data_IF_127191721260
#
_entry.id   IF_127191721260
#
_cell.length_a   1.000
_cell.length_b   1.000
_cell.length_c   1.000
_cell.angle_alpha   90.00
_cell.angle_beta   90.00
_cell.angle_gamma   90.00
#
_symmetry.space_group_name_H-M   'P 1'
#
loop_
_entity.id
_entity.type
_entity.pdbx_description
1 polymer ?
#
# COMPACT_ATOMS: atom_id res chain seq x y z
N UNK A 1 -29.34 3.05 -3.35
CA UNK A 1 -28.12 3.72 -2.65
C UNK A 1 -27.76 2.78 -1.71
N UNK A 2 -26.75 1.69 -2.15
CA UNK A 2 -25.86 0.57 -1.31
C UNK A 2 -25.20 0.79 -0.33
N UNK A 3 -25.87 1.55 1.32
CA UNK A 3 -24.97 2.44 2.58
C UNK A 3 -23.89 1.39 2.83
N UNK A 4 -22.40 1.36 2.77
CA UNK A 4 -21.73 0.20 3.51
C UNK A 4 -21.53 0.62 5.07
N UNK A 5 -21.44 -0.22 5.87
CA UNK A 5 -21.48 0.09 6.76
C UNK A 5 -20.24 -1.64 7.47
N UNK A 6 -19.01 -0.87 7.91
CA UNK A 6 -18.43 -1.99 8.79
C UNK A 6 -18.90 -1.96 10.27
N UNK A 7 -19.71 -2.72 10.82
CA UNK A 7 -20.14 -3.01 11.98
C UNK A 7 -20.98 -4.20 12.45
N UNK A 8 -20.66 -3.83 14.03
CA UNK A 8 -21.42 -5.46 14.09
C UNK A 8 -22.56 -5.47 15.24
N UNK A 9 -23.86 -6.22 15.03
CA UNK A 9 -24.84 -6.04 15.52
C UNK A 9 -25.37 -7.11 16.39
N UNK A 10 -25.73 -7.21 17.52
CA UNK A 10 -26.06 -8.12 18.67
C UNK A 10 -26.94 -8.04 19.55
N UNK A 11 -27.25 -8.89 19.50
CA UNK A 11 -28.54 -8.55 21.24
C UNK A 11 -29.88 -7.93 20.51
N UNK A 12 -29.94 -8.17 19.11
CA UNK A 12 -31.19 -7.98 18.55
C UNK A 12 -32.43 -8.37 19.08
N UNK A 13 -33.51 -7.73 18.99
CA UNK A 13 -35.03 -7.32 19.18
C UNK A 13 -35.78 -7.19 18.06
N UNK A 14 -36.25 -7.79 17.62
CA UNK A 14 -37.22 -7.84 16.40
C UNK A 14 -38.76 -7.64 17.02
N UNK A 15 -38.96 -6.60 17.59
CA UNK A 15 -40.94 -6.83 18.22
C UNK A 15 -41.20 -7.93 18.93
N UNK A 16 -39.91 -8.83 19.79
CA UNK A 16 -39.99 -10.26 20.38
C UNK A 16 -40.73 -11.18 19.26
N UNK A 17 -40.39 -10.81 18.09
CA UNK A 17 -40.35 -12.45 17.33
C UNK A 17 -39.46 -12.97 17.48
N UNK A 18 -39.77 -14.10 17.12
CA UNK A 18 -38.67 -15.54 16.87
C UNK A 18 -37.40 -15.37 15.94
N UNK A 19 -36.34 -15.26 16.39
CA UNK A 19 -35.16 -14.82 15.63
C UNK A 19 -34.31 -15.80 15.31
N UNK A 20 -34.62 -17.40 15.71
CA UNK A 20 -33.81 -18.58 15.72
C UNK A 20 -33.12 -18.93 14.12
N UNK A 21 -34.04 -18.42 13.14
CA UNK A 21 -33.60 -17.92 11.54
C UNK A 21 -32.18 -17.41 11.28
N UNK A 22 -31.90 -16.03 12.04
CA UNK A 22 -31.06 -15.51 12.32
C UNK A 22 -29.79 -16.37 12.83
N UNK A 23 -30.17 -16.55 13.87
CA UNK A 23 -29.06 -17.59 14.50
C UNK A 23 -28.55 -18.69 13.84
N UNK A 24 -28.94 -19.62 13.33
CA UNK A 24 -28.88 -20.56 12.56
C UNK A 24 -28.21 -19.80 11.49
N UNK A 25 -28.71 -19.20 10.20
CA UNK A 25 -27.81 -18.47 9.41
C UNK A 25 -26.53 -17.97 9.69
N UNK A 26 -26.21 -17.21 10.68
CA UNK A 26 -24.94 -17.06 11.41
C UNK A 26 -24.06 -18.42 11.79
N UNK A 27 -24.51 -19.19 12.39
CA UNK A 27 -23.59 -20.28 12.56
C UNK A 27 -23.55 -21.39 11.42
N UNK A 28 -23.83 -21.24 10.19
CA UNK A 28 -24.30 -21.69 9.21
C UNK A 28 -23.14 -21.07 8.20
N UNK A 29 -22.95 -19.85 8.16
CA UNK A 29 -22.08 -18.98 7.76
C UNK A 29 -20.96 -17.96 7.99
N UNK A 30 -19.67 -18.07 8.19
CA UNK A 30 -19.11 -17.76 9.21
C UNK A 30 -18.63 -16.07 8.94
N UNK A 31 -18.63 -15.93 7.65
CA UNK A 31 -18.77 -14.71 7.19
C UNK A 31 -19.44 -13.69 7.51
N UNK A 32 -20.43 -14.23 8.32
CA UNK A 32 -21.26 -13.18 8.62
C UNK A 32 -21.30 -12.98 9.96
N UNK A 33 -20.47 -13.61 10.36
CA UNK A 33 -19.82 -13.51 11.95
C UNK A 33 -18.83 -12.18 12.04
N UNK A 34 -18.82 -11.57 12.83
CA UNK A 34 -18.20 -10.59 13.10
C UNK A 34 -16.40 -11.03 14.28
N UNK A 35 -15.66 -10.35 13.86
CA UNK A 35 -14.36 -10.90 14.81
C UNK A 35 -14.61 -10.39 16.61
N UNK A 36 -14.75 -11.04 17.30
CA UNK A 36 -14.55 -10.73 18.59
C UNK A 36 -14.43 -9.14 19.72
N UNK A 37 -12.43 -9.19 19.14
CA UNK A 37 -11.95 -8.27 19.41
C UNK A 37 -11.34 -7.37 18.46
N UNK A 38 -11.77 -6.11 18.04
CA UNK A 38 -11.21 -4.98 16.79
C UNK A 38 -10.58 -3.96 18.00
N UNK A 39 -10.13 -3.28 16.34
CA UNK A 39 -9.27 -2.21 17.13
C UNK A 39 -9.30 -1.09 15.53
N UNK A 40 -9.41 0.22 15.44
CA UNK A 40 -9.28 1.16 14.25
C UNK A 40 -8.17 1.09 13.65
N UNK A 41 -9.08 0.40 12.25
CA UNK A 41 -8.38 0.46 11.18
C UNK A 41 -8.71 -0.40 10.07
N UNK A 42 -8.24 -0.54 8.92
CA UNK A 42 -8.51 -1.50 7.77
C UNK A 42 -7.99 -2.74 7.59
N UNK A 43 -9.06 -4.03 7.88
CA UNK A 43 -8.25 -5.40 7.98
C UNK A 43 -8.02 -6.02 6.54
N UNK A 44 -6.68 -6.18 6.12
CA UNK A 44 -6.22 -7.23 5.00
C UNK A 44 -6.09 -8.23 5.00
N UNK A 45 -7.13 -9.44 4.66
CA UNK A 45 -6.35 -10.89 5.08
C UNK A 45 -5.60 -11.43 3.99
N UNK A 46 -4.74 -10.73 3.22
CA UNK A 46 -4.21 -11.52 2.08
C UNK A 46 -4.71 -12.35 1.21
N UNK A 47 -5.79 -12.03 1.04
CA UNK A 47 -6.99 -12.77 -0.39
C UNK A 47 -7.08 -11.49 -1.24
N UNK A 48 -7.19 -10.41 -1.35
CA UNK A 48 -7.32 -9.58 -2.62
C UNK A 48 -6.81 -8.05 -2.26
N UNK A 49 -8.10 -7.25 -2.73
CA UNK A 49 -7.19 -6.03 -2.88
C UNK A 49 -8.23 -4.63 -2.66
N UNK A 50 -8.02 -3.50 -2.48
CA UNK A 50 -8.97 -2.31 -2.86
C UNK A 50 -8.81 -1.34 -4.58
N UNK A 51 -9.50 -0.85 -5.23
CA UNK A 51 -9.00 0.07 -6.39
C UNK A 51 -9.44 1.58 -6.42
N UNK A 52 -8.75 2.49 -6.82
CA UNK A 52 -9.36 4.18 -6.80
C UNK A 52 -9.15 4.42 -7.81
N UNK A 53 -9.78 4.70 -8.73
CA UNK A 53 -9.63 5.21 -9.70
C UNK A 53 -9.56 6.48 -10.32
N UNK A 54 -10.23 7.03 -9.55
CA UNK A 54 -10.82 8.50 -9.62
C UNK A 54 -8.92 9.52 -8.76
N UNK A 55 -8.12 8.90 -8.29
CA UNK A 55 -7.31 9.41 -8.10
C UNK A 55 -6.30 10.74 -8.95
N UNK A 56 -6.13 11.33 -8.79
CA UNK A 56 -4.93 12.32 -9.79
C UNK A 56 -3.53 12.60 -8.60
N UNK A 57 -2.81 12.40 -9.29
CA UNK A 57 -1.37 12.91 -9.09
C UNK A 57 -0.63 14.20 -9.93
N UNK A 58 -1.82 14.62 -10.75
CA UNK A 58 -1.21 15.97 -11.56
C UNK A 58 -1.39 17.48 -10.42
N UNK A 59 0.30 17.94 -10.52
CA UNK A 59 0.12 19.28 -10.05
C UNK A 59 -0.74 20.21 -10.30
N UNK A 60 -1.91 20.99 -10.35
CA UNK A 60 -2.07 22.00 -11.11
C UNK A 60 -1.46 23.36 -10.36
N UNK A 61 -0.75 23.51 -11.45
CA UNK A 61 -0.40 25.17 -11.24
C UNK A 61 -1.47 26.32 -11.12
N UNK A 62 -1.22 26.99 -9.95
CA UNK A 62 -1.86 27.80 -9.66
C UNK A 62 -2.45 28.96 -10.55
N UNK A 63 -3.33 29.07 -11.24
CA UNK A 63 -4.06 30.27 -12.12
C UNK A 63 -3.24 31.52 -12.36
N UNK A 64 -2.32 31.84 -13.31
CA UNK A 64 -1.52 32.80 -13.10
C UNK A 64 -2.24 34.08 -13.00
N UNK A 65 -3.17 34.76 -11.70
CA UNK A 65 -3.42 35.76 -11.67
C UNK A 65 -2.25 36.41 -10.58
N UNK A 66 -0.85 37.05 -11.07
CA UNK A 66 -0.27 37.88 -10.37
C UNK A 66 1.29 37.95 -11.03
N UNK A 67 1.93 38.56 -11.08
CA UNK A 67 3.60 38.65 -11.77
C UNK A 67 4.26 37.59 -10.65
N UNK A 68 5.08 37.20 -11.69
CA UNK A 68 6.07 36.03 -11.05
C UNK A 68 7.19 36.39 -9.37
N UNK A 69 6.72 35.51 -8.37
CA UNK A 69 7.72 35.33 -7.61
C UNK A 69 8.88 34.89 -8.31
N UNK A 70 9.91 34.65 -8.35
CA UNK A 70 11.37 33.96 -8.74
C UNK A 70 11.24 32.76 -7.43
N UNK A 71 11.37 31.93 -7.64
CA UNK A 71 12.08 30.42 -7.32
C UNK A 71 11.21 29.71 -6.62
N UNK A 72 10.94 28.81 -7.48
CA UNK A 72 10.35 27.56 -7.51
C UNK A 72 10.19 26.27 -8.83
N UNK A 73 11.19 26.16 -9.54
CA UNK A 73 11.74 25.70 -11.25
C UNK A 73 11.86 24.42 -10.36
N UNK A 74 10.42 23.24 -10.31
CA UNK A 74 10.44 21.89 -10.09
C UNK A 74 9.04 21.52 -10.95
N UNK A 75 10.04 21.74 -12.46
CA UNK A 75 9.07 21.60 -13.67
C UNK A 75 8.01 20.60 -14.13
N UNK A 76 7.64 19.18 -13.29
CA UNK A 76 6.83 17.99 -13.75
C UNK A 76 5.75 18.41 -13.33
N UNK A 77 4.67 19.10 -13.31
CA UNK A 77 3.23 18.64 -12.75
C UNK A 77 2.49 17.65 -12.48
N UNK A 78 3.34 16.98 -11.68
CA UNK A 78 2.72 15.23 -10.86
C UNK A 78 3.46 15.28 -9.16
N UNK A 79 2.97 14.84 -8.40
CA UNK A 79 3.46 14.39 -7.08
C UNK A 79 2.67 13.26 -6.47
N UNK A 80 2.99 12.67 -6.23
CA UNK A 80 2.86 10.91 -5.55
C UNK A 80 3.34 12.00 -3.75
N UNK A 81 2.14 11.43 -2.99
CA UNK A 81 2.70 11.64 -1.40
C UNK A 81 1.75 10.45 -0.80
N UNK A 82 2.55 9.55 -0.74
CA UNK A 82 1.62 8.24 0.24
C UNK A 82 2.51 8.47 1.58
N UNK A 83 1.11 8.41 2.66
CA UNK A 83 1.37 8.19 4.43
C UNK A 83 0.18 6.97 4.52
N UNK A 84 0.92 6.06 5.61
CA UNK A 84 0.14 5.23 5.91
C UNK A 84 0.67 4.59 6.93
N UNK A 85 0.14 4.04 8.34
CA UNK A 85 0.61 3.34 9.31
C UNK A 85 0.17 1.91 8.65
N UNK A 86 0.90 0.84 9.14
CA UNK A 86 0.85 -0.59 8.45
C UNK A 86 1.40 -1.46 9.63
N UNK A 87 0.81 -2.64 10.37
CA UNK A 87 1.09 -3.50 11.28
C UNK A 87 0.57 -4.93 10.35
N UNK A 88 1.80 -5.32 9.79
CA UNK A 88 1.74 -6.36 8.64
C UNK A 88 1.91 -7.43 9.36
N UNK A 89 1.08 -8.63 8.64
CA UNK A 89 1.49 -10.27 9.51
C UNK A 89 2.42 -11.28 8.49
N UNK A 90 2.61 -10.91 7.27
CA UNK A 90 3.83 -11.16 6.60
C UNK A 90 5.11 -9.83 5.82
N UNK A 91 6.00 -10.88 5.77
CA UNK A 91 7.22 -10.09 5.22
C UNK A 91 7.72 -9.56 3.59
N UNK A 92 6.38 -10.44 2.77
CA UNK A 92 6.35 -9.68 1.02
C UNK A 92 4.62 -9.50 1.06
N UNK A 93 4.57 -8.66 0.64
CA UNK A 93 3.45 -8.19 0.27
C UNK A 93 3.34 -6.74 -0.61
N UNK A 94 2.18 -6.77 -1.58
CA UNK A 94 2.41 -5.48 -2.14
C UNK A 94 1.27 -4.49 -1.31
N UNK A 95 1.78 -3.37 -1.11
CA UNK A 95 1.38 -2.15 -0.26
C UNK A 95 0.37 -1.39 -1.38
N UNK A 96 0.98 -0.72 -2.19
CA UNK A 96 0.26 0.12 -2.98
C UNK A 96 0.74 0.11 -4.40
N UNK A 97 0.48 -0.18 -5.38
CA UNK A 97 0.67 -0.44 -6.81
C UNK A 97 -0.05 0.95 -7.55
N UNK A 98 0.05 1.47 -8.34
CA UNK A 98 -0.06 2.62 -9.35
C UNK A 98 0.01 1.49 -10.94
N UNK A 99 -1.44 1.17 -11.45
CA UNK A 99 -1.57 0.13 -12.68
C UNK A 99 -2.13 0.81 -13.52
N UNK A 100 -1.65 0.80 -14.79
CA UNK A 100 -2.28 1.83 -16.13
C UNK A 100 -2.61 0.77 -17.00
N UNK A 101 -3.60 1.18 -18.02
CA UNK A 101 -3.92 0.21 -18.94
C UNK A 101 -4.81 -0.81 -18.40
N UNK A 102 -5.03 -1.34 -16.87
CA UNK A 102 -5.75 -2.54 -16.67
C UNK A 102 -4.43 -3.84 -16.09
N UNK A 103 -3.08 -3.43 -17.13
CA UNK A 103 -2.07 -4.48 -17.07
C UNK A 103 -0.72 -4.25 -16.27
N UNK A 104 -0.31 -3.15 -16.54
CA UNK A 104 0.94 -2.28 -16.10
C UNK A 104 1.65 -1.74 -15.27
N UNK A 105 2.11 -2.34 -14.22
CA UNK A 105 2.13 -2.18 -12.83
C UNK A 105 3.47 -0.85 -13.12
N UNK A 106 3.06 0.54 -13.14
CA UNK A 106 4.04 1.07 -13.08
C UNK A 106 4.83 1.85 -11.74
N UNK A 107 4.29 1.55 -11.09
CA UNK A 107 4.93 1.86 -9.38
C UNK A 107 4.41 0.77 -8.54
N UNK A 108 5.50 0.18 -7.78
CA UNK A 108 4.52 -1.07 -6.88
C UNK A 108 5.41 -0.29 -5.30
N UNK A 109 5.00 0.16 -4.40
CA UNK A 109 5.41 -0.09 -2.93
C UNK A 109 5.09 -1.62 -2.06
N UNK A 110 5.98 -1.70 -1.87
CA UNK A 110 5.67 -3.65 -1.24
C UNK A 110 6.48 -3.73 -0.27
N UNK A 111 6.56 -4.75 0.83
CA UNK A 111 7.47 -5.42 2.00
C UNK A 111 8.31 -6.58 0.92
N UNK A 112 9.47 -6.09 1.29
CA UNK A 112 10.35 -7.29 0.71
C UNK A 112 11.75 -7.62 1.79
N UNK A 113 11.74 -8.55 1.20
CA UNK A 113 13.93 -8.82 1.53
C UNK A 113 14.24 -8.10 0.38
N UNK A 114 15.71 -7.42 1.01
CA UNK A 114 16.86 -7.39 -0.18
C UNK A 114 17.88 -8.01 0.23
N UNK A 115 19.22 -8.08 -0.23
CA UNK A 115 20.63 -8.93 -0.32
C UNK A 115 21.37 -7.83 0.25
N UNK A 116 21.87 -8.28 1.30
CA UNK A 116 22.81 -7.27 2.10
C UNK A 116 23.90 -8.50 1.94
N UNK A 117 25.45 -7.39 1.13
CA UNK A 117 26.23 -8.44 1.27
C UNK A 117 27.54 -7.05 0.34
N UNK A 118 29.10 -7.85 0.47
CA UNK A 118 29.80 -6.77 0.14
C UNK A 118 29.89 -6.97 -1.34
N UNK A 119 29.97 -6.06 -2.41
CA UNK A 119 30.37 -6.63 -3.54
C UNK A 119 31.66 -8.21 -3.76
N UNK A 120 30.54 -8.68 -4.90
CA UNK A 120 31.14 -10.01 -5.32
C UNK A 120 30.96 -11.36 -4.10
N UNK A 121 30.37 -11.16 -3.11
CA UNK A 121 29.76 -12.15 -2.11
C UNK A 121 28.62 -12.68 -3.18
N UNK A 122 28.90 -14.31 -3.11
CA UNK A 122 28.20 -15.04 -3.92
C UNK A 122 26.45 -14.80 -3.16
N UNK A 123 25.53 -15.50 -3.97
CA UNK A 123 24.36 -14.98 -3.42
C UNK A 123 23.78 -16.01 -2.37
N UNK A 124 24.00 -16.76 -2.18
CA UNK A 124 23.98 -17.99 -1.39
C UNK A 124 24.87 -17.49 0.44
N UNK A 125 25.49 -16.60 0.04
CA UNK A 125 26.60 -15.63 1.46
C UNK A 125 25.93 -14.26 1.57
N UNK A 126 25.17 -14.07 0.94
CA UNK A 126 24.14 -12.45 1.74
C UNK A 126 22.94 -12.87 2.51
N UNK A 127 22.51 -12.27 3.62
CA UNK A 127 22.15 -11.94 4.27
C UNK A 127 20.32 -10.84 3.83
N UNK A 128 19.62 -11.89 3.83
CA UNK A 128 18.55 -11.38 3.63
C UNK A 128 18.21 -9.98 4.65
N UNK A 129 17.54 -8.71 4.14
CA UNK A 129 16.94 -8.27 4.87
C UNK A 129 15.62 -7.74 5.00
N UNK A 130 14.59 -7.44 6.08
CA UNK A 130 13.71 -7.02 5.50
C UNK A 130 13.12 -5.58 5.09
N UNK A 131 12.53 -4.91 4.19
CA UNK A 131 12.30 -3.75 4.67
C UNK A 131 10.84 -3.26 3.75
N UNK A 132 10.82 -2.10 2.85
CA UNK A 132 10.04 -2.10 2.19
C UNK A 132 10.66 -1.24 0.74
N UNK A 133 10.78 -1.64 -0.14
CA UNK A 133 11.08 -1.55 -1.37
C UNK A 133 9.90 -0.60 -2.32
N UNK A 134 10.08 0.20 -2.95
CA UNK A 134 9.50 1.22 -4.12
C UNK A 134 10.40 0.42 -5.54
N UNK A 135 9.37 -0.33 -6.41
CA UNK A 135 10.03 -0.66 -7.78
C UNK A 135 8.86 0.41 -8.39
N UNK A 136 9.77 0.44 -9.72
CA UNK A 136 9.24 1.38 -10.90
C UNK A 136 9.38 0.08 -11.98
N UNK A 137 8.75 -0.54 -12.84
CA UNK A 137 8.73 -1.23 -13.90
C UNK A 137 9.44 -2.44 -13.45
N UNK A 138 8.98 -3.00 -11.92
CA UNK A 138 10.29 -4.02 -11.79
C UNK A 138 11.25 -3.97 -11.16
N UNK A 139 12.13 -2.75 -11.72
CA UNK A 139 13.50 -2.21 -11.01
C UNK A 139 13.24 -1.89 -9.35
N UNK A 140 14.28 -2.28 -8.81
CA UNK A 140 13.74 -1.76 -6.84
C UNK A 140 14.69 -0.33 -7.48
N UNK A 141 14.19 0.88 -7.17
CA UNK A 141 14.39 2.28 -7.42
C UNK A 141 15.21 2.85 -5.88
N UNK A 142 14.25 2.53 -4.70
CA UNK A 142 14.59 2.67 -3.01
C UNK A 142 14.12 1.35 -2.34
N UNK A 143 14.71 0.92 -1.55
CA UNK A 143 14.49 -0.02 -0.38
C UNK A 143 15.06 0.52 1.19
N UNK A 144 14.00 0.65 2.19
CA UNK A 144 14.19 0.72 3.46
C UNK A 144 14.17 -0.39 4.48
N UNK A 145 15.56 -0.53 4.75
CA UNK A 145 15.05 -1.78 5.85
C UNK A 145 14.52 -1.47 7.10
N UNK A 146 13.52 -2.31 7.41
CA UNK A 146 13.02 -2.33 9.07
C UNK A 146 13.98 -1.98 9.62
N UNK A 147 13.85 -1.60 10.71
CA UNK A 147 14.41 -0.89 11.84
C UNK A 147 15.23 -3.02 12.68
N UNK A 148 15.97 -2.93 13.10
CA UNK A 148 16.50 -3.78 13.12
C UNK A 148 16.26 -2.73 15.20
N UNK A 149 14.94 -2.97 15.46
CA UNK A 149 14.60 -2.87 17.14
C UNK A 149 15.99 -3.70 17.81
N UNK A 150 16.41 -3.74 18.97
CA UNK A 150 17.70 -4.44 19.62
C UNK A 150 16.92 -5.57 20.78
N UNK A 151 16.11 -6.01 20.27
CA UNK A 151 15.36 -7.20 20.65
C UNK A 151 16.15 -8.65 20.33
N UNK A 152 16.53 -9.17 21.12
CA UNK A 152 17.33 -10.27 21.35
C UNK A 152 15.98 -11.56 21.14
N UNK A 153 15.81 -12.11 20.24
CA UNK A 153 15.34 -13.26 19.95
C UNK A 153 14.90 -13.60 18.23
N UNK A 154 14.57 -15.15 17.92
CA UNK A 154 14.49 -15.76 16.48
C UNK A 154 13.80 -14.74 15.57
N UNK A 155 12.40 -14.02 16.32
CA UNK A 155 11.51 -13.23 15.64
C UNK A 155 12.46 -11.45 15.01
N UNK A 156 13.60 -11.32 15.43
CA UNK A 156 14.21 -9.62 15.98
C UNK A 156 14.58 -9.71 14.66
N UNK A 157 13.79 -8.60 14.04
CA UNK A 157 14.07 -8.37 12.59
C UNK A 157 12.80 -8.02 11.42
N UNK A 158 12.86 -7.00 11.57
CA UNK A 158 11.65 -6.77 10.28
C UNK A 158 9.98 -5.83 10.92
N UNK A 159 9.20 -5.96 9.74
CA UNK A 159 7.93 -5.42 10.74
C UNK A 159 6.83 -6.34 11.09
N UNK A 160 6.61 -7.37 11.00
CA UNK A 160 6.28 -8.47 11.56
C UNK A 160 5.82 -8.54 13.04
N UNK A 161 6.05 -7.61 13.89
CA UNK A 161 7.07 -7.80 15.31
C UNK A 161 5.40 -7.08 16.22
N UNK A 162 4.35 -6.97 15.24
CA UNK A 162 2.83 -6.76 16.16
C UNK A 162 2.56 -5.44 16.57
N UNK A 163 3.51 -4.41 16.20
CA UNK A 163 3.88 -2.83 16.40
C UNK A 163 3.11 -2.43 15.03
N UNK A 164 2.30 -1.38 15.40
CA UNK A 164 2.26 -0.27 13.97
C UNK A 164 3.74 0.87 13.80
N UNK A 165 4.17 0.21 12.60
CA UNK A 165 4.90 1.25 11.56
C UNK A 165 4.30 2.68 10.76
N UNK A 166 5.18 3.51 10.43
CA UNK A 166 4.89 4.71 9.88
C UNK A 166 5.67 4.74 8.33
N UNK A 167 4.69 4.74 7.24
CA UNK A 167 5.47 4.42 5.99
C UNK A 167 5.10 6.09 5.34
N UNK A 168 6.09 6.74 4.87
CA UNK A 168 6.28 7.67 4.15
C UNK A 168 6.72 7.36 2.77
N UNK A 169 5.68 7.67 1.82
CA UNK A 169 6.46 7.70 0.36
C UNK A 169 6.43 9.19 -0.57
N UNK A 170 7.46 10.19 -0.96
CA UNK A 170 7.30 11.24 -1.85
C UNK A 170 8.02 10.99 -2.93
N UNK A 171 7.27 11.41 -4.01
CA UNK A 171 7.78 11.47 -5.41
C UNK A 171 7.70 12.27 -6.11
N UNK A 172 8.70 13.40 -6.80
CA UNK A 172 8.47 14.53 -7.82
C UNK A 172 9.15 14.17 -8.66
N UNK A 173 9.02 14.38 -9.75
CA UNK A 173 9.75 13.81 -11.57
C UNK A 173 11.30 14.28 -11.44
N UNK A 174 12.12 14.74 -10.01
CA UNK A 174 13.61 14.82 -9.89
C UNK A 174 13.90 14.32 -8.55
N UNK A 175 12.67 13.79 -7.87
CA UNK A 175 13.11 13.46 -6.01
C UNK A 175 12.47 12.38 -5.67
N UNK A 176 12.61 11.16 -5.05
CA UNK A 176 11.98 9.98 -4.10
C UNK A 176 12.79 9.72 -2.82
N UNK A 177 11.47 10.01 -1.87
CA UNK A 177 12.08 9.82 -0.80
C UNK A 177 10.99 8.76 -0.11
N UNK A 178 11.82 7.74 0.43
CA UNK A 178 11.00 6.56 1.06
C UNK A 178 11.31 6.69 2.60
N UNK A 179 10.49 6.53 3.70
CA UNK A 179 10.67 7.10 5.12
C UNK A 179 9.88 6.09 5.72
N UNK A 180 10.85 5.22 6.80
CA UNK A 180 10.02 4.15 7.77
C UNK A 180 10.17 4.27 9.02
N UNK A 181 9.27 4.42 9.90
CA UNK A 181 9.77 4.71 11.56
C UNK A 181 10.70 6.39 11.10
N UNK A 182 10.33 7.25 10.61
CA UNK A 182 11.25 8.51 10.54
C UNK A 182 12.58 8.14 9.95
N UNK A 183 13.09 7.36 9.50
CA UNK A 183 14.33 6.84 9.06
C UNK A 183 13.92 6.97 7.43
N UNK A 184 14.36 8.00 6.59
CA UNK A 184 14.34 7.59 5.40
C UNK A 184 15.29 8.65 4.10
N UNK A 185 15.43 7.18 2.97
CA UNK A 185 16.45 7.69 2.49
C UNK A 185 15.52 8.12 1.05
N UNK A 186 16.66 9.03 0.57
CA UNK A 186 15.97 9.81 -0.85
C UNK A 186 17.08 9.03 -2.01
N UNK A 187 16.32 9.18 -3.13
CA UNK A 187 16.85 9.18 -4.54
C UNK A 187 16.61 10.21 -5.70
N UNK A 188 18.01 10.62 -5.99
CA UNK A 188 17.34 11.84 -6.98
C UNK A 188 17.72 10.95 -8.57
N UNK A 189 17.11 11.41 -9.33
CA UNK A 189 17.40 11.28 -11.20
C UNK A 189 16.46 9.50 -11.07
N UNK A 190 15.67 9.60 -9.82
CA UNK A 190 14.88 8.12 -10.18
C UNK A 190 13.91 8.13 -11.38
N UNK A 191 13.57 8.84 -11.94
CA UNK A 191 12.45 8.88 -13.32
C UNK A 191 12.95 8.46 -14.45
N UNK A 192 14.47 8.57 -14.55
CA UNK A 192 15.10 7.69 -15.71
C UNK A 192 15.51 6.00 -15.20
N UNK A 193 15.06 5.42 -13.92
CA UNK A 193 15.09 3.97 -13.62
C UNK A 193 13.52 3.49 -14.48
N UNK A 194 14.42 3.26 -15.05
CA UNK A 194 13.02 2.04 -15.81
C UNK A 194 12.87 2.82 -17.38
N UNK A 195 13.74 3.90 -17.87
CA UNK A 195 13.50 4.14 -18.86
C UNK A 195 14.41 3.36 -19.91
N UNK A 196 15.47 3.15 -19.12
CA UNK A 196 16.93 2.13 -20.02
C UNK A 196 16.56 0.61 -19.90
N UNK A 197 15.34 -0.11 -18.99
CA UNK A 197 15.04 -1.56 -18.96
C UNK A 197 14.19 -2.15 -20.14
N UNK A 198 13.35 -1.33 -21.01
CA UNK A 198 12.33 -1.55 -22.03
C UNK A 198 11.85 -0.40 -23.32
N UNK A 199 13.72 -0.71 -24.07
CA UNK A 199 12.99 0.24 -25.10
C UNK A 199 12.20 1.30 -25.63
N UNK A 200 12.31 2.37 -24.67
CA UNK A 200 12.25 3.76 -25.19
C UNK A 200 10.75 3.73 -24.62
N UNK A 201 10.41 2.81 -23.72
CA UNK A 201 8.52 3.45 -23.21
C UNK A 201 9.14 4.72 -22.25
N UNK A 202 8.14 5.96 -21.96
CA UNK A 202 8.01 7.33 -21.38
C UNK A 202 8.41 7.11 -19.96
N UNK A 203 9.08 8.44 -19.55
CA UNK A 203 9.95 7.89 -18.04
C UNK A 203 8.10 7.72 -16.99
N UNK A 204 8.31 7.19 -16.18
CA UNK A 204 6.81 6.72 -15.07
C UNK A 204 6.63 8.18 -14.52
N UNK A 205 7.48 9.54 -14.11
CA UNK A 205 6.86 11.05 -14.40
C UNK A 205 5.90 11.22 -15.37
N UNK A 206 6.14 11.50 -16.60
CA UNK A 206 5.12 11.42 -17.76
C UNK A 206 4.34 10.54 -17.47
N UNK A 207 4.12 9.44 -16.81
CA UNK A 207 2.51 8.50 -16.64
C UNK A 207 1.68 8.51 -15.70
N UNK A 208 2.08 9.35 -14.75
CA UNK A 208 1.73 9.85 -13.57
C UNK A 208 0.42 10.92 -13.90
N UNK A 209 0.84 11.68 -14.90
CA UNK A 209 0.25 12.72 -15.17
C UNK A 209 -1.11 11.84 -16.26
N UNK A 210 -1.58 10.71 -16.51
CA UNK A 210 -2.52 10.44 -17.00
C UNK A 210 -3.47 9.59 -16.03
N UNK A 211 -4.71 9.24 -16.52
CA UNK A 211 -5.37 7.78 -15.81
C UNK A 211 -4.70 6.87 -15.03
N UNK A 212 -4.35 6.63 -13.62
CA UNK A 212 -3.78 5.17 -13.00
C UNK A 212 -4.93 4.95 -12.30
N UNK A 213 -4.80 3.43 -12.08
CA UNK A 213 -5.80 2.97 -10.76
C UNK A 213 -4.75 2.85 -9.83
N UNK A 214 -5.37 3.10 -8.63
CA UNK A 214 -4.51 2.90 -7.50
C UNK A 214 -4.85 2.36 -6.40
N UNK A 215 -4.01 0.80 -6.92
CA UNK A 215 -4.52 -0.78 -5.73
C UNK A 215 -3.96 -0.24 -4.61
N UNK A 216 -4.61 -0.77 -3.56
CA UNK A 216 -4.28 -0.83 -2.38
C UNK A 216 -4.32 -2.43 -1.57
N UNK A 217 -3.08 -2.80 -1.11
CA UNK A 217 -2.96 -3.93 -0.12
C UNK A 217 -2.80 -5.08 -1.94
N UNK A 218 -2.33 -5.15 -2.91
CA UNK A 218 -2.46 -6.05 -4.36
C UNK A 218 -2.26 -5.54 -5.68
N UNK A 219 -1.84 -6.13 -6.28
CA UNK A 219 -2.13 -6.23 -7.49
C UNK A 219 -3.84 -6.90 -8.24
N UNK A 220 -4.44 -6.55 -9.07
CA UNK A 220 -5.33 -7.07 -9.88
C UNK A 220 -5.07 -8.08 -10.90
N UNK A 221 -6.02 -9.30 -10.95
CA UNK A 221 -5.42 -10.78 -11.69
C UNK A 221 -5.22 -10.14 -12.92
N UNK A 222 -5.66 -9.14 -13.52
CA UNK A 222 -5.30 -8.40 -15.09
C UNK A 222 -3.80 -8.19 -15.19
N UNK A 223 -2.86 -7.67 -13.90
CA UNK A 223 -1.44 -7.56 -14.23
C UNK A 223 -1.21 -8.66 -13.73
N UNK A 224 -0.33 -9.37 -15.03
CA UNK A 224 0.63 -10.47 -14.74
C UNK A 224 1.38 -10.86 -13.67
N UNK A 225 1.81 -11.81 -13.18
CA UNK A 225 2.18 -12.01 -12.05
C UNK A 225 3.91 -12.05 -12.46
N UNK A 226 4.17 -11.87 -13.94
CA UNK A 226 5.63 -11.36 -14.05
C UNK A 226 6.03 -10.06 -14.03
N UNK A 227 5.06 -9.07 -14.10
CA UNK A 227 4.85 -7.33 -14.47
C UNK A 227 5.24 -6.99 -13.38
N UNK A 228 5.12 -7.35 -11.63
CA UNK A 228 5.97 -7.00 -10.66
C UNK A 228 6.74 -7.59 -9.86
N UNK A 229 7.77 -7.49 -9.37
CA UNK A 229 8.65 -8.44 -8.77
C UNK A 229 8.17 -9.05 -7.05
N UNK A 230 6.60 -8.37 -6.61
CA UNK A 230 6.11 -8.99 -6.12
C UNK A 230 4.22 -8.57 -5.56
N UNK A 231 4.16 -10.15 -5.84
CA UNK A 231 2.61 -10.01 -6.09
C UNK A 231 1.62 -10.39 -5.06
N UNK A 232 2.39 -10.84 -4.06
CA UNK A 232 1.50 -11.40 -2.76
C UNK A 232 0.74 -10.16 -1.90
N UNK A 233 -0.50 -10.47 -1.59
CA UNK A 233 -2.14 -9.66 -1.32
C UNK A 233 -0.92 -9.46 0.03
N UNK A 234 -0.94 -8.55 0.37
CA UNK A 234 -1.21 -7.46 2.27
C UNK A 234 -2.00 -8.22 3.02
N UNK A 235 -1.70 -8.74 4.00
CA UNK A 235 -1.50 -9.53 5.25
C UNK A 235 -1.61 -8.35 6.27
N UNK A 236 -2.81 -7.94 7.15
CA UNK A 236 -2.36 -6.91 8.27
C UNK A 236 -3.72 -6.53 8.29
N UNK A 237 -2.87 -4.84 9.16
CA UNK A 237 -3.78 -4.19 9.60
C UNK A 237 -3.19 -2.85 8.58
N UNK A 238 -4.04 -1.81 8.32
CA UNK A 238 -3.93 -0.23 7.65
C UNK A 238 -4.49 0.81 8.32
N UNK A 239 -3.91 1.86 8.76
CA UNK A 239 -4.63 2.86 9.06
C UNK A 239 -4.26 4.19 8.57
N UNK A 240 -4.90 5.42 8.45
CA UNK A 240 -4.38 6.43 8.38
C UNK A 240 -3.69 6.74 7.07
N UNK A 241 -4.48 6.15 5.75
CA UNK A 241 -4.19 6.07 4.68
C UNK A 241 -4.32 7.27 4.27
N UNK A 242 -3.40 8.04 3.43
CA UNK A 242 -3.42 8.90 2.87
C UNK A 242 -2.87 9.28 1.36
N UNK A 243 -3.10 9.84 0.36
CA UNK A 243 -2.59 9.14 -1.36
C UNK A 243 -3.17 10.69 -1.45
N UNK A 244 -1.98 11.34 -2.11
CA UNK A 244 -2.00 13.23 -2.51
C UNK A 244 -2.68 13.99 -1.48
N UNK A 245 -2.21 13.62 -0.22
CA UNK A 245 -3.08 14.33 0.64
C UNK A 245 -4.44 13.90 1.38
N UNK A 246 -5.08 13.24 0.15
CA UNK A 246 -6.20 12.77 0.72
C UNK A 246 -6.90 12.05 1.93
N UNK A 247 -7.35 11.75 2.71
CA UNK A 247 -7.54 10.29 3.56
C UNK A 247 -8.24 9.61 2.52
N UNK A 248 -7.98 8.36 2.60
CA UNK A 248 -8.68 7.02 1.54
C UNK A 248 -9.49 6.28 2.49
N UNK A 249 -10.96 6.23 2.17
CA UNK A 249 -12.02 5.57 3.22
C UNK A 249 -12.15 4.19 1.73
N UNK A 250 -11.58 2.85 2.23
CA UNK A 250 -11.91 1.84 1.59
C UNK A 250 -13.46 1.18 0.88
N UNK A 251 -14.60 2.19 2.39
CA UNK A 251 -15.59 2.11 1.50
C UNK A 251 -16.03 2.63 0.09
N UNK A 252 -15.52 3.66 0.11
CA UNK A 252 -15.54 4.39 -1.09
C UNK A 252 -14.58 4.08 -2.70
N UNK A 253 -13.84 2.77 -2.41
CA UNK A 253 -13.12 2.15 -3.21
C UNK A 253 -14.01 1.32 -4.24
N UNK A 254 -14.23 1.61 -5.58
CA UNK A 254 -14.42 1.57 -6.78
C UNK A 254 -14.69 -0.11 -6.97
N UNK A 255 -13.27 -0.81 -6.76
CA UNK A 255 -13.52 -2.04 -6.43
C UNK A 255 -12.98 -2.71 -4.59
N UNK A 256 -14.11 -3.34 -4.20
CA UNK A 256 -13.26 -3.69 -2.79
C UNK A 256 -13.31 -5.32 -2.68
N UNK A 257 -12.45 -5.85 -2.66
CA UNK A 257 -12.38 -7.23 -1.76
C UNK A 257 -13.32 -7.37 -0.79
N UNK A 258 -14.33 -8.70 -1.32
CA UNK A 258 -15.43 -9.17 0.22
C UNK A 258 -14.47 -9.56 1.59
N UNK A 259 -13.40 -9.62 1.20
CA UNK A 259 -12.99 -10.38 2.51
C UNK A 259 -11.60 -9.00 3.98
N UNK A 260 -12.15 -8.00 3.12
CA UNK A 260 -11.32 -6.50 3.55
C UNK A 260 -12.81 -6.23 4.32
N UNK A 261 -12.07 -5.71 5.23
CA UNK A 261 -12.73 -4.65 6.63
C UNK A 261 -12.49 -3.51 6.69
N UNK A 262 -12.96 -2.45 6.23
CA UNK A 262 -13.15 -0.96 6.26
C UNK A 262 -12.64 -0.34 7.36
N UNK A 263 -12.67 -0.70 8.37
CA UNK A 263 -13.29 0.33 9.62
C UNK A 263 -12.81 -0.68 10.71
N UNK A 264 -12.42 -1.90 10.56
CA UNK A 264 -12.26 -2.74 11.79
C UNK A 264 -10.83 -3.45 11.98
N UNK A 265 -10.42 -3.39 12.50
CA UNK A 265 -8.54 -4.32 12.47
C UNK A 265 -8.56 -5.41 13.47
N UNK A 266 -7.88 -6.34 13.43
CA UNK A 266 -7.66 -7.39 14.45
C UNK A 266 -6.34 -7.02 15.49
N UNK A 267 -6.38 -7.05 16.59
CA UNK A 267 -5.18 -6.84 17.38
C UNK A 267 -4.72 -7.81 17.03
N UNK A 268 -3.31 -7.74 17.77
CA UNK A 268 -2.14 -8.76 17.54
C UNK A 268 -2.60 -9.27 18.63
N UNK A 269 -2.20 -11.05 17.94
CA UNK A 269 -2.46 -11.69 18.62
C UNK A 269 -1.32 -11.90 19.92
N UNK A 270 -1.77 -12.23 21.21
CA UNK A 270 -0.93 -11.93 22.48
C UNK A 270 -0.19 -13.18 22.74
#
# INVERSE_FOLDING_TARGET
>A
MNVRLDGCIRNWDWMGQDTAWISGALRDEPSRQCYRNVEPGSFLPGAGHAEFNTLSYAVRKPSAVGPSAEGDADGDGWRLQLRLELRPSRDQAVLVALVRNGTDAELTVALTHAARGAVGTPARQQQLVPGVGVFVRKELVLFQEAPSDGARGPRAGGLCDGAWHSLGLSATATSMRLELDGVGHSKDGWASVGALAEGGRRPVAALLTGAVRTCLGGLPDTVAFTAAPISAYYAGCLRGIRVGGRALDLHEADHLHPGIRSHSCLPPLP
#
